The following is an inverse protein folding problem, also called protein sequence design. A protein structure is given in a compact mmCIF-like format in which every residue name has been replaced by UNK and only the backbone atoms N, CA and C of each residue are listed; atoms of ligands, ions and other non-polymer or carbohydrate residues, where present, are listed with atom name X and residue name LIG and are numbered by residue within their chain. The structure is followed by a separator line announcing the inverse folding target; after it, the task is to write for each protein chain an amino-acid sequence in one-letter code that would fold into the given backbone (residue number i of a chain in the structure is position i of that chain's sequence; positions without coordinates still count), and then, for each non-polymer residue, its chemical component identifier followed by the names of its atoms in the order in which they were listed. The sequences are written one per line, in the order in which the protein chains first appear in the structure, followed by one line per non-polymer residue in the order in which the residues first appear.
data_IF_889344607836
#
_entry.id   IF_889344607836
#
_cell.length_a   1.000
_cell.length_b   1.000
_cell.length_c   1.000
_cell.angle_alpha   90.00
_cell.angle_beta   90.00
_cell.angle_gamma   90.00
#
_symmetry.space_group_name_H-M   'P 1'
#
loop_
_entity.id
_entity.type
_entity.pdbx_description
1 polymer ?
#
# COMPACT_ATOMS: atom_id res chain seq x y z
N UNK A 1 13.27 -8.18 6.58
CA UNK A 1 12.75 -7.19 7.40
C UNK A 1 11.19 -7.36 6.86
N UNK A 2 10.33 -7.22 7.53
CA UNK A 2 8.78 -7.18 7.09
C UNK A 2 8.64 -5.85 6.50
N UNK A 3 7.74 -6.03 5.95
CA UNK A 3 7.00 -4.84 5.01
C UNK A 3 5.93 -4.34 5.73
N UNK A 4 5.97 -3.65 7.29
CA UNK A 4 4.68 -3.55 7.57
C UNK A 4 3.35 -2.86 6.13
N UNK A 5 3.80 -2.18 5.22
CA UNK A 5 2.73 -1.16 4.28
C UNK A 5 1.42 -2.81 4.06
N UNK A 6 2.17 -4.04 4.07
CA UNK A 6 1.54 -5.54 3.57
C UNK A 6 0.53 -5.33 4.59
N UNK A 7 0.44 -5.09 5.95
CA UNK A 7 -0.31 -5.38 6.96
C UNK A 7 -1.86 -4.13 7.14
N UNK A 8 -1.57 -2.93 6.24
CA UNK A 8 -1.97 -1.52 6.60
C UNK A 8 -3.56 -2.18 5.08
N UNK A 9 -4.66 -1.73 6.24
CA UNK A 9 -6.17 -1.37 5.21
C UNK A 9 -5.86 -0.86 3.96
N UNK A 10 -6.69 -1.04 2.97
CA UNK A 10 -6.81 -0.74 2.02
C UNK A 10 -6.75 1.26 2.11
N UNK A 11 -7.76 1.84 2.75
CA UNK A 11 -7.65 3.39 2.87
C UNK A 11 -6.78 3.79 3.47
N UNK A 12 -5.37 3.17 4.03
CA UNK A 12 -4.47 3.44 4.41
C UNK A 12 -2.99 3.78 3.16
N UNK A 13 -3.79 2.72 2.57
CA UNK A 13 -2.80 2.29 1.30
C UNK A 13 -3.19 3.63 0.61
N UNK A 14 -4.20 3.97 0.09
CA UNK A 14 -4.34 4.75 -0.97
C UNK A 14 -4.13 6.16 -0.31
N UNK A 15 -4.25 6.44 1.15
CA UNK A 15 -3.96 8.22 1.54
C UNK A 15 -2.42 7.73 1.54
N UNK A 16 -1.89 6.79 1.27
CA UNK A 16 -0.05 6.75 1.64
C UNK A 16 0.25 7.20 -0.12
N UNK A 17 -0.56 6.55 -0.84
CA UNK A 17 -0.37 6.85 -2.04
C UNK A 17 -0.83 7.96 -3.03
N UNK A 18 -1.38 8.29 -2.37
CA UNK A 18 -2.18 10.06 -2.49
C UNK A 18 -0.71 11.02 -1.80
N UNK A 19 -0.27 10.59 -1.05
CA UNK A 19 0.99 11.49 -0.53
C UNK A 19 2.30 11.31 -1.76
N UNK A 20 2.70 10.02 -2.14
CA UNK A 20 3.79 9.91 -3.30
C UNK A 20 4.01 8.17 -2.79
N UNK A 21 3.52 7.59 -1.72
CA UNK A 21 4.05 6.54 -1.49
C UNK A 21 3.97 5.45 -3.06
N UNK A 22 4.27 5.34 -3.81
CA UNK A 22 4.66 4.46 -4.75
C UNK A 22 4.28 3.14 -4.45
N UNK A 23 4.84 2.84 -3.21
CA UNK A 23 5.28 1.30 -2.50
C UNK A 23 4.00 0.90 -2.26
N UNK A 24 2.98 1.66 -1.01
CA UNK A 24 1.86 1.29 -1.35
C UNK A 24 0.83 1.08 -2.56
N UNK A 25 1.12 1.62 -3.47
CA UNK A 25 0.37 1.29 -4.54
C UNK A 25 0.61 -0.12 -5.06
N UNK A 26 1.94 -0.37 -5.13
CA UNK A 26 2.81 -1.57 -5.40
C UNK A 26 1.56 -2.76 -4.81
N UNK A 27 1.37 -2.74 -3.06
CA UNK A 27 0.72 -3.52 -2.54
C UNK A 27 -0.48 -3.64 -2.73
N UNK A 28 -1.34 -2.21 -2.90
CA UNK A 28 -2.96 -2.51 -3.57
C UNK A 28 -3.01 -3.76 -4.70
N UNK A 29 -1.98 -3.40 -5.59
CA UNK A 29 -2.13 -4.10 -7.47
C UNK A 29 -1.47 -5.29 -6.35
N UNK A 30 -1.26 -5.81 -6.12
CA UNK A 30 -0.64 -6.81 -5.84
C UNK A 30 -2.08 -7.65 -4.83
N UNK A 31 -2.56 -7.25 -3.95
CA UNK A 31 -4.10 -7.95 -3.38
C UNK A 31 -5.33 -7.71 -4.84
N UNK A 32 -5.01 -7.31 -5.55
CA UNK A 32 -6.28 -7.26 -6.48
C UNK A 32 -5.66 -7.87 -8.08
N UNK A 33 -4.81 -8.54 -7.72
CA UNK A 33 -4.34 -9.53 -8.86
C UNK A 33 -4.04 -10.89 -8.80
#
# INVERSE_FOLDING_TARGET
MEDNEKTFPDDTLVTMFRGGDNHAFEVLLARYT
#
